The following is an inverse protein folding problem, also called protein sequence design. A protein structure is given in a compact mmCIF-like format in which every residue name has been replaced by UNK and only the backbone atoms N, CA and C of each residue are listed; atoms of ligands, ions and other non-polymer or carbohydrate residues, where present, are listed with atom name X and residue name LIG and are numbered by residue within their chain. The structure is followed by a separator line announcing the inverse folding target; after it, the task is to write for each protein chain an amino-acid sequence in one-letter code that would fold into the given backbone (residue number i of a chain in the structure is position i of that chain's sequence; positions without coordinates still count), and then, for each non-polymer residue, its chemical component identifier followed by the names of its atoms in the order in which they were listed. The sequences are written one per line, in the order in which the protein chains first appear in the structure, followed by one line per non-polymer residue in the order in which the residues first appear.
data_IF_830417311730
#
_entry.id   IF_830417311730
#
_cell.length_a   1.000
_cell.length_b   1.000
_cell.length_c   1.000
_cell.angle_alpha   90.00
_cell.angle_beta   90.00
_cell.angle_gamma   90.00
#
_symmetry.space_group_name_H-M   'P 1'
#
loop_
_entity.id
_entity.type
_entity.pdbx_description
1 polymer ?
#
# COMPACT_ATOMS: atom_id res chain seq x y z
N UNK A 1 60.22 -41.50 -1.22
CA UNK A 1 60.30 -40.36 -0.46
C UNK A 1 60.33 -39.01 -1.02
N UNK A 2 59.21 -37.73 -1.53
CA UNK A 2 59.09 -36.95 -2.38
C UNK A 2 60.05 -35.75 -2.16
N UNK A 3 60.49 -35.62 -3.13
CA UNK A 3 60.89 -34.08 -3.11
C UNK A 3 60.45 -32.84 -2.78
N UNK A 4 60.21 -32.10 -1.97
CA UNK A 4 59.39 -30.89 -1.86
C UNK A 4 60.52 -29.69 -2.28
N UNK A 5 60.13 -28.69 -3.02
CA UNK A 5 60.43 -27.82 -3.15
C UNK A 5 60.83 -27.20 -2.48
N UNK A 6 62.40 -26.77 -2.35
CA UNK A 6 62.71 -25.71 -1.63
C UNK A 6 63.24 -24.51 -1.97
N UNK A 7 62.42 -23.90 -2.94
CA UNK A 7 62.31 -22.24 -3.28
C UNK A 7 61.08 -22.03 -3.17
N UNK A 8 60.83 -20.50 -2.79
CA UNK A 8 60.15 -20.04 -2.35
C UNK A 8 58.89 -19.57 -4.02
N UNK A 9 57.57 -20.23 -3.71
CA UNK A 9 57.13 -19.93 -4.48
C UNK A 9 56.78 -18.45 -4.93
N UNK A 10 57.26 -17.75 -5.98
CA UNK A 10 57.07 -16.05 -6.26
C UNK A 10 55.94 -15.90 -5.48
N UNK A 11 54.92 -15.61 -5.31
CA UNK A 11 54.08 -14.49 -4.56
C UNK A 11 54.30 -13.16 -5.38
N UNK A 12 53.74 -13.00 -6.71
CA UNK A 12 53.37 -11.64 -7.10
C UNK A 12 52.27 -11.48 -6.56
N UNK A 13 52.41 -10.42 -6.07
CA UNK A 13 51.43 -9.65 -5.12
C UNK A 13 51.29 -8.44 -5.99
N UNK A 14 50.09 -8.44 -6.34
CA UNK A 14 49.37 -7.48 -7.17
C UNK A 14 48.86 -6.32 -6.86
N UNK A 15 50.31 -5.36 -6.71
CA UNK A 15 50.19 -3.91 -6.06
C UNK A 15 49.05 -2.79 -6.74
N UNK A 16 48.82 -3.32 -7.43
CA UNK A 16 47.38 -2.56 -9.13
C UNK A 16 45.90 -2.30 -7.77
N UNK A 17 45.65 -1.42 -8.15
CA UNK A 17 43.71 -1.79 -8.07
C UNK A 17 43.11 -2.90 -8.56
N UNK A 18 42.80 -3.69 -8.41
CA UNK A 18 42.29 -5.17 -8.40
C UNK A 18 40.95 -5.18 -9.30
N UNK A 19 40.78 -4.99 -10.21
CA UNK A 19 39.05 -4.95 -10.85
C UNK A 19 38.55 -6.05 -10.33
N UNK A 20 37.70 -6.05 -8.91
CA UNK A 20 36.80 -6.95 -8.81
C UNK A 20 35.42 -6.70 -9.65
N UNK A 21 35.10 -7.83 -10.18
CA UNK A 21 33.59 -8.26 -11.08
C UNK A 21 33.21 -8.79 -9.99
N UNK A 22 32.18 -7.72 -9.66
CA UNK A 22 30.83 -8.12 -8.94
C UNK A 22 29.98 -8.68 -10.26
N UNK A 23 29.51 -9.93 -10.52
CA UNK A 23 28.79 -10.49 -11.33
C UNK A 23 28.12 -10.62 -10.16
N UNK A 24 26.77 -9.66 -9.80
CA UNK A 24 25.68 -9.81 -8.70
C UNK A 24 24.91 -10.44 -10.26
N UNK A 25 24.03 -11.63 -9.26
CA UNK A 25 23.04 -12.61 -10.48
C UNK A 25 22.02 -11.32 -10.20
N UNK A 26 21.56 -11.09 -11.76
CA UNK A 26 21.13 -10.51 -11.59
C UNK A 26 19.84 -10.06 -10.58
N UNK A 27 19.32 -9.03 -10.11
CA UNK A 27 18.51 -8.98 -9.12
C UNK A 27 17.09 -9.92 -9.23
N UNK A 28 16.34 -11.08 -8.86
CA UNK A 28 15.90 -11.71 -9.10
C UNK A 28 14.45 -10.73 -8.95
N UNK A 29 13.89 -10.49 -9.95
CA UNK A 29 12.26 -9.83 -10.07
C UNK A 29 11.78 -10.50 -9.08
N UNK A 30 11.43 -9.98 -8.11
CA UNK A 30 11.17 -10.68 -6.44
C UNK A 30 11.48 -10.00 -5.58
N UNK A 31 10.87 -9.95 -4.15
CA UNK A 31 11.21 -9.02 -2.86
C UNK A 31 12.80 -8.45 -2.39
N UNK A 32 13.65 -9.04 -2.78
CA UNK A 32 14.57 -9.03 -2.77
C UNK A 32 15.31 -7.76 -2.59
N UNK A 33 15.43 -7.58 -1.23
CA UNK A 33 16.42 -5.95 -0.51
C UNK A 33 17.85 -6.16 -1.34
N UNK A 34 18.76 -5.25 -1.69
CA UNK A 34 19.85 -4.95 -2.06
C UNK A 34 20.41 -3.73 -1.07
N UNK A 35 21.07 -4.27 -0.17
CA UNK A 35 22.17 -3.20 0.70
C UNK A 35 20.43 -2.53 1.21
N UNK A 36 20.97 -0.92 1.72
CA UNK A 36 19.89 -0.18 2.05
C UNK A 36 19.38 0.61 1.07
N UNK A 37 17.82 0.18 0.90
CA UNK A 37 17.20 -0.07 -0.37
C UNK A 37 16.18 1.25 0.39
N UNK A 38 16.49 2.73 -0.04
CA UNK A 38 15.20 3.90 0.52
C UNK A 38 14.42 3.79 -0.50
N UNK A 39 13.30 4.54 -0.33
CA UNK A 39 12.09 4.63 -0.84
C UNK A 39 12.26 5.39 -1.83
N UNK A 40 12.42 5.00 -3.33
CA UNK A 40 13.31 5.56 -4.23
C UNK A 40 12.14 6.42 -5.38
N UNK A 41 12.50 7.46 -4.85
CA UNK A 41 10.98 8.69 -5.30
C UNK A 41 11.79 8.91 -7.14
N UNK A 42 11.14 8.61 -8.24
CA UNK A 42 11.91 8.68 -9.28
C UNK A 42 10.61 9.78 -10.05
N UNK A 43 11.21 10.48 -10.88
CA UNK A 43 10.63 11.84 -12.02
C UNK A 43 9.35 11.08 -12.75
N UNK A 44 9.10 10.04 -12.37
CA UNK A 44 8.13 9.25 -13.79
C UNK A 44 7.10 8.15 -12.28
N UNK A 45 5.83 8.26 -12.81
CA UNK A 45 4.86 7.86 -11.92
C UNK A 45 5.54 6.44 -11.24
N UNK A 46 6.60 5.48 -11.86
CA UNK A 46 7.10 4.16 -11.11
C UNK A 46 7.52 4.44 -9.70
N UNK A 47 6.15 3.40 -9.36
CA UNK A 47 6.70 3.32 -7.78
C UNK A 47 5.66 4.47 -7.17
N UNK A 48 5.13 5.11 -7.87
CA UNK A 48 4.02 6.28 -6.84
C UNK A 48 2.46 5.57 -6.81
N UNK A 49 1.72 6.11 -5.51
CA UNK A 49 0.91 5.80 -5.52
C UNK A 49 -0.42 6.55 -6.41
N UNK A 50 -1.10 4.92 -6.58
CA UNK A 50 -2.74 5.64 -7.43
C UNK A 50 -3.50 6.27 -6.52
N UNK A 51 -4.71 6.55 -7.23
CA UNK A 51 -5.64 8.06 -6.91
C UNK A 51 -7.09 7.26 -6.93
N UNK A 52 -7.69 6.56 -5.97
CA UNK A 52 -9.07 6.80 -6.18
C UNK A 52 -10.20 7.62 -5.43
N UNK A 53 -10.66 8.43 -6.24
CA UNK A 53 -11.46 9.41 -6.20
C UNK A 53 -12.94 9.13 -5.02
N UNK A 54 -13.55 9.63 -4.23
CA UNK A 54 -14.67 9.34 -3.21
C UNK A 54 -15.41 10.46 -3.09
N UNK A 55 -16.65 10.34 -4.13
CA UNK A 55 -17.95 11.31 -3.82
C UNK A 55 -18.81 10.06 -3.35
N UNK A 56 -19.55 10.52 -2.18
CA UNK A 56 -20.56 9.75 -2.36
C UNK A 56 -21.79 10.09 -2.68
N UNK A 57 -22.78 8.72 -3.56
CA UNK A 57 -23.83 9.06 -3.47
C UNK A 57 -24.80 8.64 -2.17
N UNK A 58 -26.27 8.80 -2.57
CA UNK A 58 -27.57 8.21 -1.78
C UNK A 58 -27.58 6.88 -1.42
N UNK A 59 -26.45 6.30 -1.05
CA UNK A 59 -26.75 4.89 -1.08
C UNK A 59 -25.20 4.34 -0.16
N UNK A 60 -25.02 2.93 0.07
CA UNK A 60 -23.86 2.65 1.27
C UNK A 60 -22.33 2.50 0.49
N UNK A 61 -22.52 3.17 -1.32
CA UNK A 61 -21.34 3.33 -1.61
C UNK A 61 -20.30 2.14 -1.94
N UNK A 62 -20.95 0.91 -2.36
CA UNK A 62 -20.08 -0.45 -2.66
C UNK A 62 -19.12 -0.31 -3.46
N UNK A 63 -17.87 0.21 -3.53
CA UNK A 63 -17.19 0.50 -4.52
C UNK A 63 -15.98 -0.76 -4.43
N UNK A 64 -15.39 -1.17 -5.79
CA UNK A 64 -13.91 -2.11 -5.76
C UNK A 64 -13.07 -1.01 -6.24
N UNK A 65 -12.29 -0.23 -5.45
CA UNK A 65 -10.88 0.48 -6.30
C UNK A 65 -9.82 -0.46 -6.34
N UNK A 66 -9.21 -1.76 -6.28
CA UNK A 66 -8.39 -2.22 -6.77
C UNK A 66 -8.79 -3.81 -6.50
N UNK A 67 -9.24 -4.97 -7.54
CA UNK A 67 -10.03 -5.96 -7.66
C UNK A 67 -8.65 -6.99 -7.41
N UNK A 68 -7.51 -6.35 -6.98
CA UNK A 68 -6.37 -7.16 -6.46
C UNK A 68 -5.45 -7.04 -5.38
N UNK A 69 -4.64 -8.03 -5.25
CA UNK A 69 -3.90 -7.71 -3.70
C UNK A 69 -3.04 -6.18 -3.85
N UNK A 70 -2.73 -5.59 -2.94
CA UNK A 70 -2.22 -4.33 -2.59
C UNK A 70 -2.36 -3.45 -1.44
N UNK A 71 -1.82 -2.40 -1.38
CA UNK A 71 -1.65 -1.45 -0.39
C UNK A 71 -2.57 -0.41 -0.50
N UNK A 72 -2.90 0.03 0.91
CA UNK A 72 -3.78 1.72 1.04
C UNK A 72 -2.37 1.96 1.55
N UNK A 73 -2.25 3.14 0.93
CA UNK A 73 -0.58 4.05 1.12
C UNK A 73 -1.15 5.52 2.02
N UNK A 74 -2.28 5.91 2.41
CA UNK A 74 -3.42 7.11 2.49
C UNK A 74 -4.58 7.34 2.04
N UNK A 75 -5.53 8.48 2.72
CA UNK A 75 -6.29 8.57 2.28
C UNK A 75 -6.79 10.15 2.58
N UNK A 76 -7.25 10.99 1.87
CA UNK A 76 -8.12 12.00 2.20
C UNK A 76 -9.62 12.32 2.31
N UNK A 77 -10.10 12.46 3.66
CA UNK A 77 -11.67 12.55 3.54
C UNK A 77 -12.10 12.76 4.37
N UNK A 78 -13.39 14.03 3.67
CA UNK A 78 -13.74 15.00 4.49
C UNK A 78 -15.65 14.90 4.71
N UNK A 79 -15.77 15.34 5.93
CA UNK A 79 -17.44 14.21 5.71
C UNK A 79 -18.23 15.90 5.73
N UNK A 80 -18.49 16.29 5.34
CA UNK A 80 -19.91 17.69 4.97
C UNK A 80 -21.25 17.64 5.66
N UNK A 81 -21.63 16.76 6.48
CA UNK A 81 -22.80 16.63 7.13
C UNK A 81 -22.13 16.89 8.86
N UNK A 82 -23.59 17.33 9.56
CA UNK A 82 -23.27 17.24 11.10
C UNK A 82 -23.17 16.10 12.33
N UNK A 83 -23.40 14.83 11.26
CA UNK A 83 -22.75 13.63 11.91
C UNK A 83 -21.59 12.53 11.53
N UNK A 84 -21.32 12.22 12.75
CA UNK A 84 -20.65 11.14 12.35
C UNK A 84 -20.93 10.27 11.45
N UNK A 85 -19.95 9.96 10.51
CA UNK A 85 -20.02 9.34 9.36
C UNK A 85 -18.74 8.10 9.18
N UNK A 86 -18.65 7.15 8.51
CA UNK A 86 -17.70 5.93 8.70
C UNK A 86 -17.79 5.15 7.25
N UNK A 87 -16.21 5.07 6.77
CA UNK A 87 -16.01 4.62 5.55
C UNK A 87 -15.17 3.01 5.86
N UNK A 88 -15.84 2.34 5.56
CA UNK A 88 -15.43 0.69 6.10
C UNK A 88 -14.84 0.13 4.84
N UNK A 89 -13.46 -0.13 4.95
CA UNK A 89 -12.80 -0.75 4.25
C UNK A 89 -12.85 -2.41 4.32
N UNK A 90 -12.86 -2.75 3.21
CA UNK A 90 -13.20 -4.29 3.03
C UNK A 90 -11.64 -5.16 2.41
N UNK A 91 -11.27 -6.43 2.68
CA UNK A 91 -10.29 -7.23 1.97
C UNK A 91 -11.01 -7.70 1.03
N UNK A 92 -11.64 -7.47 -0.07
CA UNK A 92 -12.41 -8.56 -1.19
C UNK A 92 -11.82 -7.42 -2.60
N UNK A 93 -12.04 -8.22 -3.58
CA UNK A 93 -11.81 -8.25 -5.07
C UNK A 93 -13.41 -7.90 -5.76
N UNK A 94 -14.46 -8.37 -5.15
CA UNK A 94 -15.63 -7.90 -5.82
C UNK A 94 -16.30 -6.95 -4.68
N UNK A 95 -17.46 -6.33 -4.98
CA UNK A 95 -18.54 -5.16 -4.89
C UNK A 95 -18.68 -5.49 -3.13
N UNK A 96 -18.44 -5.16 -2.08
CA UNK A 96 -19.12 -5.26 -0.86
C UNK A 96 -20.25 -4.78 -0.50
N UNK A 97 -20.90 -5.41 0.42
CA UNK A 97 -22.21 -5.51 0.83
C UNK A 97 -22.24 -5.07 1.85
N UNK A 98 -22.87 -3.51 2.49
CA UNK A 98 -22.30 -3.00 4.05
C UNK A 98 -23.27 -3.52 4.67
N UNK A 99 -22.63 -4.06 5.93
CA UNK A 99 -23.76 -4.49 6.97
C UNK A 99 -23.72 -6.31 6.95
N UNK A 100 -23.02 -7.01 5.78
CA UNK A 100 -22.39 -8.13 5.82
C UNK A 100 -21.33 -8.71 5.05
N UNK A 101 -20.66 -7.75 4.36
CA UNK A 101 -19.03 -7.95 3.71
C UNK A 101 -18.31 -7.55 5.12
N UNK A 102 -17.48 -8.79 5.86
CA UNK A 102 -16.20 -8.29 6.96
C UNK A 102 -15.42 -7.52 6.67
N UNK A 103 -15.70 -6.42 7.74
CA UNK A 103 -14.61 -5.07 7.42
C UNK A 103 -13.57 -5.77 8.13
N UNK A 104 -12.69 -4.78 7.29
CA UNK A 104 -11.28 -5.27 7.62
C UNK A 104 -10.65 -3.83 8.65
N UNK A 105 -10.97 -2.83 8.53
CA UNK A 105 -11.38 -1.83 9.36
C UNK A 105 -11.87 -0.60 8.50
N UNK A 106 -11.95 0.65 10.14
CA UNK A 106 -12.63 1.37 9.74
C UNK A 106 -12.60 2.94 9.53
N UNK A 107 -12.24 3.90 9.11
CA UNK A 107 -12.40 5.18 9.35
C UNK A 107 -13.62 5.93 9.69
N UNK A 108 -13.25 6.64 10.93
CA UNK A 108 -14.18 7.51 11.68
C UNK A 108 -13.79 8.90 10.87
N UNK A 109 -14.90 9.77 10.56
CA UNK A 109 -14.89 11.02 9.95
C UNK A 109 -15.67 11.66 10.65
N UNK A 110 -15.36 12.88 11.59
CA UNK A 110 -16.05 13.51 12.42
C UNK A 110 -16.97 14.95 11.73
N UNK A 111 -18.00 15.18 12.73
CA UNK A 111 -18.85 16.05 11.61
C UNK A 111 -18.42 17.54 11.18
N UNK A 112 -18.41 18.05 9.75
CA UNK A 112 -17.96 19.04 9.34
C UNK A 112 -16.34 18.93 8.95
N UNK A 113 -15.43 17.49 9.58
CA UNK A 113 -14.06 17.47 9.22
C UNK A 113 -13.53 16.30 8.65
N UNK A 114 -12.47 15.92 8.77
CA UNK A 114 -11.47 15.48 7.84
C UNK A 114 -10.65 14.02 8.38
N UNK A 115 -10.49 13.30 7.52
CA UNK A 115 -9.54 12.12 8.01
C UNK A 115 -8.60 12.12 7.41
N UNK A 116 -7.49 12.26 7.68
CA UNK A 116 -6.50 12.73 6.61
C UNK A 116 -5.51 11.77 7.51
N UNK A 117 -4.88 10.56 6.61
CA UNK A 117 -3.50 9.99 6.90
C UNK A 117 -2.48 9.49 5.90
N UNK A 118 -1.42 9.64 6.32
CA UNK A 118 -0.20 9.09 5.57
C UNK A 118 0.19 7.67 5.68
N UNK A 119 0.46 6.29 5.44
CA UNK A 119 1.52 4.99 6.16
C UNK A 119 2.60 5.20 5.04
N UNK A 120 3.35 5.09 5.83
CA UNK A 120 4.65 4.99 4.88
C UNK A 120 4.89 2.90 4.74
N UNK A 121 4.92 2.52 3.51
CA UNK A 121 5.11 1.33 3.13
C UNK A 121 3.01 1.02 3.68
N UNK A 122 2.27 1.51 3.52
CA UNK A 122 0.79 1.32 3.47
C UNK A 122 0.35 0.45 3.93
N UNK A 123 -0.96 -0.05 4.45
CA UNK A 123 -1.53 -1.01 5.24
C UNK A 123 -2.32 -2.19 4.18
N UNK A 124 -1.60 -3.64 4.30
CA UNK A 124 -1.67 -4.73 3.38
C UNK A 124 -2.94 -5.22 3.26
N UNK A 125 -3.65 -5.46 1.94
CA UNK A 125 -4.57 -6.22 1.36
C UNK A 125 -4.45 -7.29 0.73
N UNK A 126 -4.63 -8.69 0.87
CA UNK A 126 -4.07 -9.66 0.13
C UNK A 126 -4.95 -10.22 -0.81
N UNK A 127 -6.43 -9.41 -0.69
CA UNK A 127 -7.42 -10.17 -2.04
C UNK A 127 -7.87 -9.01 -2.40
N UNK A 128 -8.20 -7.88 -2.50
CA UNK A 128 -8.80 -6.50 -3.01
C UNK A 128 -8.66 -5.20 -1.97
N UNK A 129 -8.76 -4.27 -2.66
CA UNK A 129 -9.01 -2.65 -1.86
C UNK A 129 -10.81 -2.58 -2.50
N UNK A 130 -11.89 -2.76 -1.62
CA UNK A 130 -12.73 -1.99 -1.92
C UNK A 130 -13.55 -1.08 -0.41
N UNK A 131 -14.52 -0.60 -0.59
CA UNK A 131 -15.31 -0.27 0.63
C UNK A 131 -16.64 0.09 0.36
N UNK A 132 -16.94 0.67 1.41
CA UNK A 132 -18.35 1.04 1.86
C UNK A 132 -18.58 2.00 2.32
N UNK A 133 -19.44 2.69 2.85
CA UNK A 133 -19.99 4.51 3.40
C UNK A 133 -21.31 4.11 4.05
N UNK A 134 -21.29 4.39 5.23
CA UNK A 134 -22.07 4.45 6.12
C UNK A 134 -22.61 5.21 7.11
N UNK A 135 -23.53 5.62 8.01
CA UNK A 135 -24.11 6.83 8.98
C UNK A 135 -23.52 5.79 10.58
N UNK A 136 -23.32 4.31 11.01
CA UNK A 136 -23.51 4.14 12.17
C UNK A 136 -21.86 3.15 11.86
N UNK A 137 -21.18 2.82 13.13
CA UNK A 137 -19.87 2.64 13.00
C UNK A 137 -19.92 0.81 13.71
N UNK A 138 -20.98 0.25 13.93
CA UNK A 138 -20.91 -0.74 13.92
C UNK A 138 -21.02 -1.83 12.64
N UNK A 139 -20.32 -2.65 12.55
CA UNK A 139 -20.17 -3.33 11.20
C UNK A 139 -21.00 -3.83 10.66
N UNK A 140 -22.14 -4.51 10.95
CA UNK A 140 -23.57 -4.50 10.55
C UNK A 140 -24.54 -3.79 10.00
N UNK A 141 -23.96 -2.13 10.58
CA UNK A 141 -24.69 -1.34 9.46
C UNK A 141 -24.42 -0.86 8.29
N UNK A 142 -25.40 -1.17 7.56
CA UNK A 142 -25.97 -0.52 6.95
C UNK A 142 -26.94 0.50 5.90
N UNK A 143 -26.62 1.44 6.91
CA UNK A 143 -27.69 2.50 6.91
C UNK A 143 -27.10 3.64 5.65
N UNK A 144 -27.69 3.93 4.67
CA UNK A 144 -27.03 4.52 3.44
C UNK A 144 -26.70 6.16 3.82
N UNK A 145 -25.69 6.68 3.40
CA UNK A 145 -25.86 8.37 3.59
C UNK A 145 -25.96 9.19 2.57
N UNK A 146 -26.11 10.08 2.69
CA UNK A 146 -26.64 11.26 1.40
C UNK A 146 -25.44 11.73 0.65
N UNK A 147 -26.27 12.30 -0.84
CA UNK A 147 -25.20 11.81 -2.01
C UNK A 147 -24.43 13.57 -0.98
N UNK A 148 -23.08 13.01 -1.55
CA UNK A 148 -21.74 14.29 -1.31
C UNK A 148 -21.45 14.60 0.47
N UNK A 149 -21.76 13.48 1.00
CA UNK A 149 -21.91 13.29 2.21
C UNK A 149 -20.20 13.13 2.92
N UNK A 150 -19.41 12.24 2.09
CA UNK A 150 -18.08 12.03 2.47
C UNK A 150 -17.41 12.33 0.74
N UNK A 151 -16.58 13.20 1.16
CA UNK A 151 -15.83 13.15 -0.70
C UNK A 151 -14.24 13.39 -0.17
N UNK A 152 -13.60 13.29 -1.02
CA UNK A 152 -12.03 12.98 -0.92
C UNK A 152 -11.29 12.06 -1.56
N UNK A 153 -10.20 11.28 -1.66
CA UNK A 153 -9.46 10.17 -2.54
C UNK A 153 -8.70 9.15 -1.27
N UNK A 154 -8.47 7.95 -1.99
CA UNK A 154 -7.74 6.88 -1.91
C UNK A 154 -6.58 7.44 -2.20
N UNK A 155 -5.39 7.32 -1.30
CA UNK A 155 -4.02 6.55 -2.26
C UNK A 155 -3.58 5.21 -2.02
N UNK A 156 -3.14 4.17 -3.30
CA UNK A 156 -3.08 3.27 -2.83
C UNK A 156 -2.04 2.45 -4.02
N UNK A 157 -1.66 0.96 -3.94
CA UNK A 157 -0.59 0.27 -4.83
C UNK A 157 -1.13 -1.24 -4.84
#
# INVERSE_FOLDING_TARGET
MGTYATEPIPAAQVTATQPVSFTQPAQVAGTALMGDVGQQYRANATGASTNAKVISAATTNPTVVKASAGRVIGWQLANTTASWLFVKIHNVATAPTAGTTAVFFLIAIPPNGKSEIAYEGGIGLSTGFSYTIVTGAADSDSNPVTANAVVGSFHYA
#
